data_IF_149177008786
#
_entry.id   IF_149177008786
#
_cell.length_a   1.000
_cell.length_b   1.000
_cell.length_c   1.000
_cell.angle_alpha   90.00
_cell.angle_beta   90.00
_cell.angle_gamma   90.00
#
_symmetry.space_group_name_H-M   'P 1'
#
loop_
_entity.id
_entity.type
_entity.pdbx_description
1 polymer ?
#
# COMPACT_ATOMS: atom_id res chain seq x y z
N UNK A 1 -14.47 -1.60 14.53
CA UNK A 1 -13.65 -1.13 14.26
C UNK A 1 -12.68 0.36 14.49
N UNK A 2 -11.78 0.15 14.69
CA UNK A 2 -11.14 2.23 14.94
C UNK A 2 -11.10 3.04 14.09
N UNK A 3 -10.55 3.96 14.06
CA UNK A 3 -9.54 5.15 13.26
C UNK A 3 -8.86 3.97 12.22
N UNK A 4 -8.82 4.73 10.94
CA UNK A 4 -8.23 4.15 9.96
C UNK A 4 -6.78 5.45 8.88
N UNK A 5 -5.42 5.08 8.84
CA UNK A 5 -5.24 6.39 7.76
C UNK A 5 -4.05 5.71 6.76
N UNK A 6 -4.35 6.00 5.61
CA UNK A 6 -3.54 5.56 4.57
C UNK A 6 -2.62 6.90 4.17
N UNK A 7 -1.14 7.03 3.84
CA UNK A 7 -0.49 7.74 3.16
C UNK A 7 0.30 7.41 2.35
N UNK A 8 0.86 8.22 1.01
CA UNK A 8 1.68 7.71 0.47
C UNK A 8 2.32 9.19 -0.07
N UNK A 9 3.59 9.13 -0.14
CA UNK A 9 4.50 10.31 -0.76
C UNK A 9 4.33 10.30 -1.93
N UNK A 10 4.70 11.66 -2.88
CA UNK A 10 5.05 11.31 -4.22
C UNK A 10 6.07 12.16 -4.52
N UNK A 11 6.38 12.49 -5.32
CA UNK A 11 7.80 13.15 -5.42
C UNK A 11 9.37 12.48 -5.24
N UNK A 12 10.71 13.15 -4.97
CA UNK A 12 11.27 12.93 -4.71
C UNK A 12 12.08 11.92 -3.11
N UNK A 13 12.58 10.66 -2.94
CA UNK A 13 12.05 10.08 -1.71
C UNK A 13 13.96 9.39 -2.15
N UNK A 14 13.95 9.65 -0.77
CA UNK A 14 16.18 8.88 -0.71
C UNK A 14 15.12 7.72 -0.13
N UNK A 15 17.38 6.58 -0.29
CA UNK A 15 17.13 5.60 0.63
C UNK A 15 16.74 5.53 2.16
N UNK A 16 15.99 4.65 1.81
CA UNK A 16 15.51 4.01 3.38
C UNK A 16 14.57 4.93 3.91
N UNK A 17 13.65 6.12 3.14
CA UNK A 17 12.67 6.53 4.05
C UNK A 17 11.37 6.14 3.51
N UNK A 18 9.73 6.15 4.26
CA UNK A 18 8.85 5.29 3.60
C UNK A 18 8.32 6.28 3.06
N UNK A 19 7.58 5.41 1.59
CA UNK A 19 7.11 5.76 0.35
C UNK A 19 5.61 6.09 1.17
N UNK A 20 5.09 4.41 1.93
CA UNK A 20 4.03 4.52 2.16
C UNK A 20 3.32 4.47 3.94
N UNK A 21 2.80 4.96 4.63
CA UNK A 21 2.16 4.22 6.11
C UNK A 21 0.83 4.14 5.94
N UNK A 22 0.97 2.70 6.45
CA UNK A 22 -0.57 1.98 6.87
C UNK A 22 -1.01 2.48 8.52
N UNK A 23 -1.64 2.79 8.93
CA UNK A 23 -2.15 2.82 10.31
C UNK A 23 -3.48 2.56 10.65
N UNK A 24 -4.16 1.24 11.10
CA UNK A 24 -5.01 0.87 11.61
C UNK A 24 -5.31 0.47 13.48
N UNK A 25 -6.52 1.13 13.77
CA UNK A 25 -6.73 0.65 15.17
C UNK A 25 -8.03 -0.55 15.27
N UNK A 26 -8.17 -1.15 16.09
CA UNK A 26 -9.14 -1.99 16.12
C UNK A 26 -9.19 -2.58 17.53
N UNK A 27 -10.23 -3.11 18.30
CA UNK A 27 -10.28 -3.25 19.97
C UNK A 27 -9.15 -4.76 20.08
N UNK A 28 -9.36 -5.49 18.64
CA UNK A 28 -8.32 -7.13 18.61
C UNK A 28 -7.60 -6.78 17.31
N UNK A 29 -6.40 -7.06 17.69
CA UNK A 29 -5.23 -7.24 16.48
C UNK A 29 -5.96 -7.92 15.30
N UNK A 30 -6.45 -9.28 15.35
CA UNK A 30 -6.96 -10.27 13.98
C UNK A 30 -7.16 -8.81 13.00
N UNK A 31 -8.40 -8.24 13.69
CA UNK A 31 -8.63 -7.18 12.43
C UNK A 31 -8.15 -6.20 12.19
N UNK A 32 -7.11 -5.10 13.02
CA UNK A 32 -6.63 -4.44 12.96
C UNK A 32 -5.32 -5.34 11.43
N UNK A 33 -4.55 -6.44 12.18
CA UNK A 33 -3.87 -6.95 10.88
C UNK A 33 -4.73 -6.90 9.27
N UNK A 34 -5.42 -7.53 9.48
CA UNK A 34 -6.62 -7.80 8.26
C UNK A 34 -6.53 -6.96 7.17
N UNK A 35 -7.12 -5.92 8.40
CA UNK A 35 -7.33 -4.36 7.38
C UNK A 35 -5.97 -3.70 6.92
N UNK A 36 -5.19 -3.93 8.05
CA UNK A 36 -3.72 -3.40 7.46
C UNK A 36 -3.39 -3.53 5.99
N UNK A 37 -3.25 -5.17 5.74
CA UNK A 37 -3.18 -6.09 4.45
C UNK A 37 -3.51 -5.58 4.06
N UNK A 38 -5.28 -5.52 3.83
CA UNK A 38 -5.97 -5.21 2.72
C UNK A 38 -5.86 -3.83 1.98
N UNK A 39 -5.50 -2.54 3.01
CA UNK A 39 -4.89 -1.48 2.49
C UNK A 39 -3.69 -1.19 1.90
N UNK A 40 -2.59 -1.80 1.92
CA UNK A 40 -2.04 -1.65 1.05
C UNK A 40 -1.66 -2.49 -0.03
N UNK A 41 -2.52 -4.00 -0.28
CA UNK A 41 -3.09 -4.64 -1.34
C UNK A 41 -3.82 -3.60 -1.88
N UNK A 42 -4.80 -2.97 -1.31
CA UNK A 42 -5.59 -2.36 -2.17
C UNK A 42 -4.77 -0.83 -2.80
N UNK A 43 -4.16 -0.25 -2.42
CA UNK A 43 -2.97 0.75 -2.92
C UNK A 43 -1.95 0.51 -3.95
N UNK A 44 -1.77 -0.87 -3.83
CA UNK A 44 -0.76 -1.73 -4.97
C UNK A 44 -1.57 -1.72 -6.20
N UNK A 45 -3.46 -2.13 -5.85
CA UNK A 45 -3.79 -2.61 -7.21
C UNK A 45 -4.22 -0.93 -7.79
N UNK A 46 -4.73 -0.24 -7.14
CA UNK A 46 -6.19 0.10 -7.43
C UNK A 46 -5.05 2.56 -7.71
N UNK A 47 -4.25 2.93 -6.97
CA UNK A 47 -4.12 3.88 -6.96
C UNK A 47 -2.94 4.23 -8.33
N UNK A 48 -2.91 5.12 -8.83
CA UNK A 48 -1.92 5.83 -9.94
C UNK A 48 -1.08 5.62 -9.46
N UNK A 49 0.23 5.10 -9.11
CA UNK A 49 1.28 5.55 -8.81
C UNK A 49 2.73 4.71 -9.07
N UNK A 50 3.16 5.43 -9.74
CA UNK A 50 5.07 4.79 -10.71
C UNK A 50 6.11 4.91 -10.31
N UNK A 51 6.89 4.25 -9.72
CA UNK A 51 8.56 4.56 -9.25
C UNK A 51 9.33 5.00 -10.79
N UNK A 52 9.80 5.84 -10.62
CA UNK A 52 11.27 6.32 -11.18
C UNK A 52 12.34 6.29 -10.67
N UNK A 53 12.78 5.54 -10.98
CA UNK A 53 14.26 4.84 -9.93
C UNK A 53 15.56 5.58 -10.90
N UNK A 54 16.31 6.22 -9.94
CA UNK A 54 17.82 6.97 -10.71
C UNK A 54 18.81 6.29 -10.03
N UNK A 55 19.32 5.69 -10.86
CA UNK A 55 21.02 5.44 -9.88
C UNK A 55 22.18 6.16 -10.85
N UNK A 56 23.45 5.98 -10.67
CA UNK A 56 24.45 6.31 -11.22
C UNK A 56 24.82 5.85 -13.00
N UNK A 57 24.78 6.60 -13.40
CA UNK A 57 24.79 6.59 -15.03
C UNK A 57 23.03 6.76 -16.01
N UNK A 58 22.07 6.35 -15.31
CA UNK A 58 20.99 6.54 -15.79
C UNK A 58 19.88 6.42 -14.61
N UNK A 59 18.50 6.04 -15.39
CA UNK A 59 17.41 6.28 -14.59
C UNK A 59 16.26 5.55 -15.80
N UNK A 60 15.27 5.16 -14.72
CA UNK A 60 14.15 3.94 -15.62
C UNK A 60 12.76 4.29 -14.99
N UNK A 61 11.95 3.75 -15.44
CA UNK A 61 10.73 3.46 -14.60
C UNK A 61 10.68 2.18 -13.88
N UNK A 62 10.13 1.59 -13.11
CA UNK A 62 9.78 0.58 -12.28
C UNK A 62 9.34 -0.69 -13.41
N UNK A 63 9.86 -1.79 -13.81
CA UNK A 63 9.21 -2.55 -14.35
C UNK A 63 8.68 -3.53 -13.64
N UNK A 64 7.82 -3.03 -12.67
CA UNK A 64 6.63 -4.10 -11.78
C UNK A 64 5.75 -3.20 -11.64
N UNK A 65 5.32 -2.39 -12.49
CA UNK A 65 4.37 -1.52 -12.38
C UNK A 65 2.92 -1.93 -12.96
N UNK A 66 1.77 -2.54 -12.44
CA UNK A 66 0.59 -3.13 -12.42
C UNK A 66 -0.27 -2.31 -12.71
N UNK A 67 -1.73 -2.73 -13.79
CA UNK A 67 -2.72 -1.92 -14.03
C UNK A 67 -3.53 -1.93 -13.41
N UNK A 68 -4.02 -0.82 -12.94
CA UNK A 68 -5.24 -0.28 -12.11
C UNK A 68 -6.45 -1.21 -12.46
N UNK A 69 -6.71 -1.88 -10.96
CA UNK A 69 -8.09 -2.63 -10.92
C UNK A 69 -8.79 -1.59 -10.12
N UNK A 70 -10.22 -1.89 -9.93
CA UNK A 70 -11.39 -1.41 -9.05
C UNK A 70 -10.86 -1.91 -7.82
N UNK A 71 -11.30 -1.00 -6.75
CA UNK A 71 -11.09 -1.89 -5.03
C UNK A 71 -11.62 -2.85 -4.95
N UNK A 72 -12.98 -2.69 -5.57
CA UNK A 72 -13.72 -4.23 -5.57
C UNK A 72 -13.86 -5.03 -5.66
N UNK A 73 -13.01 -5.48 -6.38
CA UNK A 73 -11.75 -6.72 -7.06
C UNK A 73 -10.73 -7.16 -6.02
N UNK A 74 -10.36 -6.39 -4.95
CA UNK A 74 -9.27 -6.65 -4.30
C UNK A 74 -9.90 -7.49 -3.00
N UNK A 75 -8.82 -8.81 -3.13
CA UNK A 75 -9.67 -9.29 -1.66
C UNK A 75 -9.45 -8.90 -0.35
N UNK A 76 -10.61 -9.09 0.39
CA UNK A 76 -10.62 -8.83 1.89
C UNK A 76 -10.05 -10.52 2.62
N UNK A 77 -9.34 -10.50 3.47
CA UNK A 77 -9.44 -11.44 4.53
C UNK A 77 -10.21 -11.45 5.49
N UNK A 78 -11.06 -12.27 5.25
CA UNK A 78 -11.91 -12.82 6.74
C UNK A 78 -11.49 -13.18 8.03
N UNK A 79 -11.69 -12.60 8.47
CA UNK A 79 -11.31 -12.64 9.64
C UNK A 79 -11.22 -14.11 10.41
N UNK A 80 -9.94 -14.68 10.63
CA UNK A 80 -9.99 -16.22 11.26
C UNK A 80 -11.42 -16.20 12.37
N UNK A 81 -12.43 -16.76 12.12
CA UNK A 81 -13.40 -17.12 13.18
C UNK A 81 -12.78 -18.14 14.60
N UNK A 82 -12.49 -17.56 15.49
CA UNK A 82 -12.23 -17.50 16.43
C UNK A 82 -13.06 -16.78 17.21
#
# INVERSE_FOLDING_TARGET
>A
MGRVALLHRVGRIELNESSVVAVVSAPHRPEAFAAARFMIDALKSTAPIWKHETWDGGSDWGTRASSLTDVSVVPTVEGSGI
#
